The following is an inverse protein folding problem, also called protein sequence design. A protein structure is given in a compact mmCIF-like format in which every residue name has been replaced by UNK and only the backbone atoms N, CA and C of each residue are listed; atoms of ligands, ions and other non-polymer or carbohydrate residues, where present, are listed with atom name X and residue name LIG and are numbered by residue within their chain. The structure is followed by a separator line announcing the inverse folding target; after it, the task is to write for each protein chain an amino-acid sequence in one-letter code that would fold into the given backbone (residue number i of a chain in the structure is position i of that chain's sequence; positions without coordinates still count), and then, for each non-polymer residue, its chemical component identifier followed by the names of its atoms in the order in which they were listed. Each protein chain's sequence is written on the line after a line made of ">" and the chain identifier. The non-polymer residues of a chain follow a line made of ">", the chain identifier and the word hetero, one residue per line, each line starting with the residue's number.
data_IF_099145341166
#
_entry.id   IF_099145341166
#
_cell.length_a   1.000
_cell.length_b   1.000
_cell.length_c   1.000
_cell.angle_alpha   90.00
_cell.angle_beta   90.00
_cell.angle_gamma   90.00
#
_symmetry.space_group_name_H-M   'P 1'
#
loop_
_entity.id
_entity.type
_entity.pdbx_description
1 polymer ?
#
# COMPACT_ATOMS: atom_id res chain seq x y z
N UNK A 1 6.10 -0.94 -9.30
CA UNK A 1 5.36 -0.79 -10.17
C UNK A 1 4.76 0.45 -10.05
N UNK A 2 3.70 0.19 -11.84
CA UNK A 2 2.53 1.16 -12.17
C UNK A 2 1.83 1.21 -12.70
N UNK A 3 0.13 1.20 -11.84
CA UNK A 3 -0.85 0.83 -13.33
C UNK A 3 -1.26 2.45 -12.80
N UNK A 4 -1.68 2.81 -14.69
CA UNK A 4 -2.38 3.98 -14.51
C UNK A 4 -4.27 3.37 -14.70
N UNK A 5 -5.29 4.40 -14.34
CA UNK A 5 -6.52 3.89 -15.04
C UNK A 5 -7.20 5.54 -15.48
N UNK A 6 -8.10 5.31 -16.11
CA UNK A 6 -9.08 6.44 -16.49
C UNK A 6 -10.51 5.59 -16.60
N UNK A 7 -11.17 5.83 -17.73
CA UNK A 7 -12.20 4.87 -17.74
C UNK A 7 -11.75 3.36 -17.72
N UNK A 8 -10.72 2.74 -17.61
CA UNK A 8 -9.96 1.59 -17.60
C UNK A 8 -9.04 1.55 -17.43
N UNK A 9 -8.48 0.27 -16.43
CA UNK A 9 -7.12 0.39 -15.61
C UNK A 9 -5.82 -0.58 -17.04
N UNK A 10 -4.84 -0.38 -16.76
CA UNK A 10 -3.66 -0.75 -17.52
C UNK A 10 -2.04 -0.63 -16.57
N UNK A 11 -1.70 -2.00 -16.89
CA UNK A 11 -0.45 -2.18 -15.93
C UNK A 11 0.80 -1.31 -17.04
N UNK A 12 1.23 -0.26 -16.80
CA UNK A 12 2.15 0.94 -16.78
C UNK A 12 3.69 -0.56 -16.94
N UNK A 13 3.87 -0.67 -15.45
CA UNK A 13 4.95 -1.07 -15.37
C UNK A 13 5.09 -1.89 -14.18
N UNK A 14 5.50 -3.29 -14.72
CA UNK A 14 5.31 -4.54 -13.27
C UNK A 14 5.93 -3.89 -12.54
N UNK A 15 6.14 -4.91 -11.27
CA UNK A 15 6.95 -4.77 -10.13
C UNK A 15 8.17 -5.18 -10.18
N UNK A 16 8.80 -4.20 -10.03
CA UNK A 16 10.68 -4.09 -10.19
C UNK A 16 11.39 -3.71 -9.38
N UNK A 17 12.81 -4.21 -9.42
CA UNK A 17 13.31 -3.64 -8.24
C UNK A 17 14.23 -2.62 -9.46
N UNK A 18 14.13 -2.66 -10.27
CA UNK A 18 14.63 -1.48 -11.63
C UNK A 18 13.88 -0.08 -11.55
N UNK A 19 14.74 0.75 -10.46
CA UNK A 19 14.05 2.26 -10.05
C UNK A 19 14.09 3.02 -11.20
N UNK A 20 15.02 3.30 -12.40
CA UNK A 20 15.50 3.59 -13.40
C UNK A 20 14.06 3.69 -14.50
N UNK A 21 14.13 2.07 -14.71
CA UNK A 21 13.06 2.21 -15.24
C UNK A 21 11.99 2.38 -14.76
N UNK A 22 11.36 2.27 -13.47
CA UNK A 22 10.09 2.63 -13.06
C UNK A 22 9.87 4.01 -13.15
N UNK A 23 11.06 4.84 -12.63
CA UNK A 23 10.75 6.28 -13.11
C UNK A 23 10.23 7.31 -14.42
N UNK A 24 10.98 6.22 -15.36
CA UNK A 24 10.76 6.90 -16.89
C UNK A 24 9.45 6.00 -17.34
N UNK A 25 9.31 4.72 -16.54
CA UNK A 25 7.73 4.86 -16.93
C UNK A 25 6.56 5.61 -16.10
N UNK A 26 6.78 6.38 -15.10
CA UNK A 26 6.30 7.26 -14.44
C UNK A 26 6.17 8.43 -15.44
N UNK A 27 7.74 8.79 -16.18
CA UNK A 27 7.79 10.22 -16.48
C UNK A 27 7.09 9.70 -18.04
N UNK A 28 6.66 8.91 -18.58
CA UNK A 28 5.87 8.58 -19.92
C UNK A 28 4.68 8.21 -19.63
N UNK A 29 3.88 7.94 -18.32
CA UNK A 29 2.52 7.73 -17.70
C UNK A 29 1.18 9.07 -18.65
N UNK A 30 1.14 8.36 -19.60
CA UNK A 30 -0.76 9.16 -19.84
C UNK A 30 -1.86 8.13 -20.28
N UNK A 31 -3.19 9.11 -20.21
CA UNK A 31 -3.77 8.19 -19.97
C UNK A 31 -4.99 8.79 -21.56
N UNK A 32 -4.37 9.51 -22.57
CA UNK A 32 -4.87 9.41 -23.58
C UNK A 32 -5.40 8.68 -24.47
N UNK A 33 -5.08 7.25 -24.34
CA UNK A 33 -5.12 6.33 -24.88
C UNK A 33 -6.36 5.00 -24.24
N UNK A 34 -6.46 5.76 -23.01
CA UNK A 34 -7.42 4.98 -22.16
C UNK A 34 -8.81 6.12 -22.22
N UNK A 35 -10.01 4.78 -22.20
CA UNK A 35 -11.48 5.30 -22.44
C UNK A 35 -11.21 6.37 -21.14
N UNK A 36 -11.76 7.41 -21.62
CA UNK A 36 -12.91 8.30 -20.66
C UNK A 36 -13.24 8.19 -19.13
N UNK A 37 -13.46 8.29 -18.25
CA UNK A 37 -13.35 8.25 -17.03
C UNK A 37 -12.89 7.80 -15.59
N UNK A 38 -13.38 7.50 -14.70
CA UNK A 38 -12.28 7.01 -13.58
C UNK A 38 -12.68 6.18 -12.72
N UNK A 39 -12.27 5.06 -13.27
CA UNK A 39 -12.52 3.76 -12.82
C UNK A 39 -11.39 3.15 -11.50
N UNK A 40 -11.32 3.83 -10.75
CA UNK A 40 -10.69 4.02 -9.36
C UNK A 40 -10.74 2.00 -8.74
N UNK A 41 -11.97 1.77 -8.98
CA UNK A 41 -11.86 0.20 -8.70
C UNK A 41 -11.44 -0.78 -9.41
N UNK A 42 -11.44 -0.63 -10.68
CA UNK A 42 -10.78 -1.75 -11.61
C UNK A 42 -8.89 -0.97 -11.19
N UNK A 43 -8.52 -0.10 -11.51
CA UNK A 43 -7.03 0.29 -11.03
C UNK A 43 -6.37 -0.20 -9.66
N UNK A 44 -7.61 -0.28 -8.83
CA UNK A 44 -6.91 -0.66 -7.47
C UNK A 44 -7.21 -2.74 -7.67
N UNK A 45 -8.21 -3.06 -8.18
CA UNK A 45 -8.03 -4.64 -8.51
C UNK A 45 -7.02 -4.95 -9.27
N UNK A 46 -6.82 -4.19 -10.33
CA UNK A 46 -6.13 -4.28 -11.07
C UNK A 46 -4.04 -4.85 -10.13
N UNK A 47 -3.92 -3.37 -9.46
CA UNK A 47 -3.03 -3.04 -8.61
C UNK A 47 -3.00 -4.29 -7.71
N UNK A 48 -4.03 -4.84 -7.09
CA UNK A 48 -4.11 -6.22 -6.15
C UNK A 48 -3.97 -7.57 -6.73
N UNK A 49 -4.27 -7.76 -8.26
CA UNK A 49 -3.70 -9.09 -8.66
C UNK A 49 -1.84 -8.86 -9.08
N UNK A 50 -1.57 -7.59 -9.77
CA UNK A 50 -0.21 -7.65 -9.96
C UNK A 50 0.34 -8.00 -8.80
N UNK A 51 -0.22 -7.58 -7.39
CA UNK A 51 1.07 -7.91 -6.51
C UNK A 51 0.57 -9.77 -5.31
N UNK A 52 -0.72 -10.36 -5.89
CA UNK A 52 -1.22 -11.28 -5.74
C UNK A 52 -0.20 -12.51 -6.36
N UNK A 53 0.61 -11.99 -7.20
CA UNK A 53 1.85 -13.35 -8.22
C UNK A 53 3.11 -13.26 -7.40
N UNK A 54 3.04 -12.12 -6.37
CA UNK A 54 4.46 -11.89 -6.09
C UNK A 54 4.37 -12.64 -4.66
N UNK A 55 6.10 -14.05 -4.87
CA UNK A 55 5.96 -14.91 -3.69
C UNK A 55 6.96 -14.28 -2.99
N UNK A 56 7.11 -14.49 -1.42
CA UNK A 56 7.88 -14.19 -0.75
C UNK A 56 7.81 -13.21 -0.37
N UNK A 57 6.85 -11.89 -0.37
CA UNK A 57 6.99 -10.41 0.13
C UNK A 57 6.24 -10.37 1.30
N UNK A 58 6.82 -9.92 2.05
CA UNK A 58 6.21 -10.08 3.48
C UNK A 58 5.59 -9.10 3.51
N UNK A 59 5.74 -7.76 3.18
CA UNK A 59 4.77 -6.52 2.92
C UNK A 59 4.48 -6.18 1.59
N UNK A 60 3.09 -6.18 1.37
CA UNK A 60 2.92 -5.79 0.66
C UNK A 60 1.69 -4.16 0.34
N UNK A 61 1.91 -2.98 -0.35
CA UNK A 61 1.74 -1.92 -0.44
C UNK A 61 1.16 -1.26 -1.72
N UNK A 62 -0.26 -0.22 -1.33
CA UNK A 62 -0.38 -0.06 -2.88
C UNK A 62 -0.59 1.30 -2.40
N UNK A 63 -0.51 2.49 -3.34
CA UNK A 63 -0.73 3.67 -2.87
C UNK A 63 -1.56 4.23 -4.15
N UNK A 64 -2.85 4.62 -3.77
CA UNK A 64 -4.03 5.18 -4.55
C UNK A 64 -3.63 6.40 -4.88
N UNK A 65 -3.61 6.73 -5.94
CA UNK A 65 -3.36 8.15 -6.30
C UNK A 65 -4.65 8.98 -7.24
N UNK A 66 -5.77 9.88 -6.40
CA UNK A 66 -6.94 10.08 -7.59
C UNK A 66 -6.93 11.52 -7.26
N UNK A 67 -7.34 12.34 -8.24
CA UNK A 67 -7.85 13.86 -8.46
C UNK A 67 -9.46 13.81 -8.68
N UNK A 68 -10.04 12.85 -8.94
CA UNK A 68 -11.86 12.87 -9.44
C UNK A 68 -12.02 12.15 -8.40
N UNK A 69 -13.64 11.99 -8.61
CA UNK A 69 -14.64 11.13 -8.77
C UNK A 69 -14.55 9.87 -9.18
N UNK A 70 -15.15 8.73 -8.45
CA UNK A 70 -15.56 7.64 -9.59
C UNK A 70 -16.48 7.93 -10.34
N UNK A 71 -16.14 8.04 -11.96
CA UNK A 71 -17.06 7.83 -12.78
C UNK A 71 -16.08 6.48 -13.54
N UNK A 72 -17.77 5.22 -13.86
CA UNK A 72 -17.10 4.21 -14.11
C UNK A 72 -16.75 3.22 -13.58
N UNK A 73 -16.15 1.91 -14.04
CA UNK A 73 -15.39 1.17 -14.12
C UNK A 73 -16.26 -0.32 -13.95
N UNK A 74 -16.46 -1.24 -13.54
CA UNK A 74 -16.83 -2.41 -13.44
C UNK A 74 -16.77 -3.54 -12.24
N UNK A 75 -15.67 -2.76 -11.43
CA UNK A 75 -15.01 -3.15 -9.64
C UNK A 75 -15.52 -2.07 -9.03
N UNK A 76 -15.89 -2.30 -7.71
CA UNK A 76 -16.39 -1.23 -6.58
C UNK A 76 -14.70 -0.94 -6.40
N UNK A 77 -14.51 0.22 -5.65
CA UNK A 77 -13.54 0.57 -5.08
C UNK A 77 -13.26 -0.46 -3.81
N UNK A 78 -14.59 -0.44 -2.99
CA UNK A 78 -14.56 -1.15 -1.72
C UNK A 78 -15.03 -2.82 -1.52
N UNK A 79 -14.75 -3.19 -3.05
CA UNK A 79 -14.67 -4.45 -3.66
C UNK A 79 -13.30 -4.99 -3.59
N UNK A 80 -12.87 -3.94 -4.58
CA UNK A 80 -11.24 -4.28 -4.62
C UNK A 80 -10.44 -4.30 -3.24
N UNK A 81 -10.81 -2.77 -2.34
CA UNK A 81 -9.96 -2.85 -0.71
C UNK A 81 -10.41 -4.35 0.49
N UNK A 82 -11.48 -4.84 0.18
CA UNK A 82 -11.75 -6.15 0.59
C UNK A 82 -11.14 -7.30 -0.41
N UNK A 83 -10.74 -7.38 -1.22
CA UNK A 83 -9.84 -8.14 -2.12
C UNK A 83 -8.46 -7.80 -1.64
N UNK A 84 -8.22 -6.80 -1.74
CA UNK A 84 -6.67 -6.69 -0.77
C UNK A 84 -6.30 -6.78 0.57
N UNK A 85 -7.45 -6.77 1.34
CA UNK A 85 -7.35 -7.12 2.63
C UNK A 85 -7.02 -8.59 3.21
N UNK A 86 -7.93 -9.72 1.51
CA UNK A 86 -7.85 -10.91 2.06
C UNK A 86 -6.00 -11.28 1.21
N UNK A 87 -5.36 -10.46 0.94
CA UNK A 87 -4.31 -10.72 0.43
C UNK A 87 -3.22 -9.88 1.43
N UNK A 88 -3.62 -9.71 2.24
CA UNK A 88 -2.39 -8.41 3.27
C UNK A 88 -2.16 -7.25 2.36
N UNK A 89 -3.01 -6.56 1.48
CA UNK A 89 -2.57 -5.59 0.91
C UNK A 89 -2.80 -4.26 1.22
N UNK A 90 -1.50 -3.91 1.49
CA UNK A 90 -1.93 -2.41 2.83
C UNK A 90 -2.54 -1.60 1.22
N UNK A 91 -3.60 -0.76 1.59
CA UNK A 91 -3.67 0.48 0.32
C UNK A 91 -3.55 1.94 0.67
N UNK A 92 -2.89 2.99 0.58
CA UNK A 92 -3.07 3.98 1.41
C UNK A 92 -2.94 5.03 0.01
N UNK A 93 -4.38 5.50 0.71
CA UNK A 93 -5.47 6.52 -0.55
C UNK A 93 -5.13 8.22 -0.06
N UNK A 94 -4.32 8.57 -1.46
CA UNK A 94 -4.35 10.34 -1.54
C UNK A 94 -5.37 10.47 -2.68
N UNK A 95 -6.27 11.69 -2.14
CA UNK A 95 -6.88 12.31 -3.00
C UNK A 95 -5.88 13.36 -2.78
N UNK A 96 -6.15 13.84 -4.51
CA UNK A 96 -5.07 15.29 -5.38
C UNK A 96 -6.48 16.70 -5.44
N UNK A 97 -6.25 17.16 -4.73
CA UNK A 97 -7.51 18.32 -5.11
C UNK A 97 -7.61 19.08 -4.00
N UNK A 98 -7.99 20.50 -4.21
CA UNK A 98 -8.08 21.59 -3.45
C UNK A 98 -9.74 21.56 -3.18
N UNK A 99 -10.17 21.97 -1.93
CA UNK A 99 -11.23 22.08 -1.12
C UNK A 99 -12.63 22.99 -2.03
N UNK A 100 -11.86 23.54 -3.09
CA UNK A 100 -12.70 24.81 -4.14
C UNK A 100 -13.53 24.19 -4.72
N UNK A 101 -14.73 23.86 -4.88
CA UNK A 101 -15.44 23.73 -6.42
C UNK A 101 -15.17 24.39 -6.96
N UNK A 102 -14.57 23.49 -8.50
CA UNK A 102 -14.05 24.20 -8.85
C UNK A 102 -14.79 23.92 -10.25
N UNK A 103 -15.12 25.23 -10.63
CA UNK A 103 -16.70 25.47 -11.84
C UNK A 103 -16.69 24.49 -12.98
N UNK A 104 -17.05 24.06 -13.41
CA UNK A 104 -16.74 22.96 -14.77
C UNK A 104 -17.50 23.65 -15.70
N UNK A 105 -16.89 23.64 -16.92
CA UNK A 105 -18.10 24.53 -18.32
C UNK A 105 -18.37 23.53 -18.65
N UNK A 106 -20.20 24.10 -18.50
CA UNK A 106 -21.00 23.12 -18.93
C UNK A 106 -21.97 23.66 -19.90
N UNK A 107 -22.37 23.62 -21.05
CA UNK A 107 -23.39 24.17 -22.17
C UNK A 107 -24.75 23.94 -21.77
N UNK A 108 -25.20 25.79 -21.50
CA UNK A 108 -26.47 25.82 -21.24
C UNK A 108 -27.50 25.47 -22.92
N UNK A 109 -28.55 25.31 -22.10
CA UNK A 109 -29.63 24.59 -23.20
C UNK A 109 -29.47 25.54 -24.57
N UNK A 110 -28.96 26.47 -25.03
CA UNK A 110 -28.94 27.90 -25.68
C UNK A 110 -27.38 27.66 -26.30
N UNK A 111 -26.85 26.58 -26.06
CA UNK A 111 -25.26 26.77 -26.53
C UNK A 111 -24.16 27.84 -25.86
N UNK A 112 -24.33 27.94 -24.63
CA UNK A 112 -23.45 29.20 -24.11
C UNK A 112 -22.20 27.82 -23.52
N UNK A 113 -21.81 28.34 -22.94
CA UNK A 113 -20.23 28.17 -21.89
C UNK A 113 -20.89 28.78 -20.68
N UNK A 114 -21.48 27.77 -19.45
CA UNK A 114 -21.67 28.62 -18.35
C UNK A 114 -20.71 27.34 -17.49
N UNK A 115 -20.23 28.60 -16.54
CA UNK A 115 -19.57 27.62 -15.17
C UNK A 115 -20.33 27.17 -14.03
N UNK A 116 -20.65 25.83 -13.92
CA UNK A 116 -21.94 25.27 -12.91
C UNK A 116 -21.04 24.92 -11.71
N UNK A 117 -21.16 25.21 -10.39
CA UNK A 117 -20.94 24.20 -9.81
C UNK A 117 -21.70 22.89 -9.62
N UNK A 118 -20.92 21.65 -9.95
CA UNK A 118 -21.61 19.92 -9.78
C UNK A 118 -21.42 19.59 -8.60
N UNK A 119 -22.46 19.68 -7.60
CA UNK A 119 -22.55 18.84 -5.80
C UNK A 119 -22.05 17.31 -6.17
N UNK A 120 -22.63 16.96 -7.58
CA UNK A 120 -22.04 15.67 -8.38
C UNK A 120 -20.45 15.20 -8.65
N UNK A 121 -19.75 16.40 -8.81
CA UNK A 121 -18.37 16.02 -8.45
C UNK A 121 -17.81 16.38 -7.23
N UNK A 122 -18.16 16.28 -6.34
CA UNK A 122 -17.40 16.41 -5.13
C UNK A 122 -16.72 15.32 -4.92
N UNK A 123 -15.54 15.38 -4.75
CA UNK A 123 -14.20 14.55 -4.11
C UNK A 123 -14.80 13.56 -3.42
N UNK A 124 -14.86 12.31 -3.27
CA UNK A 124 -15.68 11.14 -2.22
C UNK A 124 -14.82 10.56 -1.26
N UNK A 125 -14.53 11.41 -0.65
CA UNK A 125 -13.47 11.30 0.83
C UNK A 125 -14.22 10.09 1.52
N UNK A 126 -14.81 9.74 1.37
CA UNK A 126 -15.50 8.80 2.46
C UNK A 126 -15.29 7.29 1.62
N UNK A 127 -15.08 7.50 0.61
CA UNK A 127 -15.12 6.15 -0.38
C UNK A 127 -13.09 5.87 0.10
N UNK A 128 -12.69 7.02 -0.13
CA UNK A 128 -10.93 6.82 0.04
C UNK A 128 -10.76 6.72 1.61
N UNK A 129 -11.16 7.19 2.50
CA UNK A 129 -11.18 6.39 3.74
C UNK A 129 -11.61 5.50 3.97
N UNK A 130 -12.43 4.87 3.69
CA UNK A 130 -13.07 3.64 3.36
C UNK A 130 -11.83 2.50 2.94
N UNK A 131 -12.05 2.77 1.50
CA UNK A 131 -10.92 1.89 1.16
C UNK A 131 -9.36 1.53 2.15
N UNK A 132 -8.93 2.94 2.49
CA UNK A 132 -7.56 3.19 2.94
C UNK A 132 -7.43 2.25 4.65
N UNK A 133 -8.94 2.46 5.22
CA UNK A 133 -9.10 1.89 6.67
C UNK A 133 -9.52 0.48 6.94
N UNK A 134 -10.26 0.03 5.55
CA UNK A 134 -9.83 -1.51 5.12
C UNK A 134 -9.17 -2.32 5.23
N UNK A 135 -8.18 -1.70 4.63
CA UNK A 135 -6.59 -2.36 4.34
C UNK A 135 -5.88 -1.83 5.50
N UNK A 136 -6.01 -1.49 6.52
CA UNK A 136 -4.88 -0.94 7.24
C UNK A 136 -3.94 -0.12 7.18
N UNK A 137 -4.90 0.59 6.01
CA UNK A 137 -3.54 1.60 5.19
C UNK A 137 -4.50 3.09 6.09
N UNK A 138 -3.52 3.70 5.23
CA UNK A 138 -4.20 5.43 5.52
C UNK A 138 -4.78 6.34 4.58
N UNK A 139 -5.97 7.66 4.55
CA UNK A 139 -5.64 8.29 3.81
C UNK A 139 -5.10 9.22 4.10
N UNK A 140 -5.02 10.33 2.99
CA UNK A 140 -4.11 11.43 2.78
C UNK A 140 -4.64 12.63 1.76
N UNK A 141 -4.77 13.64 2.39
CA UNK A 141 -5.13 15.07 1.22
C UNK A 141 -3.77 15.90 0.43
N UNK A 142 -3.79 15.33 -0.41
CA UNK A 142 -2.19 16.49 -1.03
C UNK A 142 -3.16 17.78 -2.08
N UNK A 143 -3.10 19.43 -1.53
CA UNK A 143 -3.50 20.19 -2.08
C UNK A 143 -2.21 20.50 -2.72
N UNK A 144 -1.44 20.19 -2.61
CA UNK A 144 -0.22 21.10 -3.40
C UNK A 144 0.84 19.60 -4.03
N UNK A 145 2.44 20.22 -4.42
CA UNK A 145 3.16 19.02 -4.88
C UNK A 145 3.94 18.93 -3.45
N UNK A 146 3.83 20.15 -3.11
CA UNK A 146 4.99 19.84 -1.89
C UNK A 146 4.59 18.68 -0.67
N UNK A 147 2.88 19.07 -0.52
CA UNK A 147 2.07 18.35 0.59
C UNK A 147 2.23 16.65 -0.10
N UNK A 148 2.30 16.75 -1.48
CA UNK A 148 1.96 15.64 -1.92
C UNK A 148 3.58 14.37 -1.61
N UNK A 149 4.98 15.03 -1.63
CA UNK A 149 6.10 15.10 -1.74
C UNK A 149 6.40 14.33 0.10
N UNK A 150 5.51 15.05 0.73
CA UNK A 150 5.45 15.09 2.28
C UNK A 150 5.28 13.72 2.71
N UNK A 151 3.93 13.37 2.11
CA UNK A 151 2.80 12.39 2.33
C UNK A 151 3.79 11.12 1.92
N UNK A 152 4.18 10.90 0.94
CA UNK A 152 5.43 10.03 0.27
C UNK A 152 6.34 9.87 1.57
N UNK A 153 6.78 10.79 1.98
CA UNK A 153 7.95 10.83 2.69
C UNK A 153 7.34 10.02 4.04
N UNK A 154 5.84 10.46 4.41
CA UNK A 154 5.49 9.88 5.57
C UNK A 154 5.26 8.42 6.16
N UNK A 155 4.60 8.16 4.92
CA UNK A 155 3.82 6.55 4.29
C UNK A 155 5.26 5.34 4.31
N UNK A 156 6.59 6.10 3.52
CA UNK A 156 7.68 5.57 3.59
C UNK A 156 8.15 5.05 5.04
N UNK A 157 8.22 6.30 6.17
CA UNK A 157 8.51 6.00 6.89
C UNK A 157 7.41 5.01 8.22
N UNK A 158 6.20 4.84 8.20
CA UNK A 158 4.91 4.15 8.91
C UNK A 158 5.47 2.59 8.25
N UNK A 159 6.07 3.03 6.82
CA UNK A 159 6.01 1.41 6.56
C UNK A 159 7.15 0.58 6.66
N UNK A 160 8.51 1.43 7.02
CA UNK A 160 9.97 1.28 7.74
C UNK A 160 9.90 0.67 9.14
N UNK A 161 8.66 1.83 9.81
CA UNK A 161 8.74 1.23 11.52
C UNK A 161 8.11 -0.27 11.38
N UNK A 162 6.68 -0.38 10.47
CA UNK A 162 6.03 -1.53 10.46
C UNK A 162 7.16 -2.68 10.60
N UNK A 163 7.97 -2.54 9.44
CA UNK A 163 8.71 -3.41 8.89
C UNK A 163 9.29 -3.91 9.86
N UNK A 164 10.68 -2.80 10.61
CA UNK A 164 11.27 -3.25 12.00
C UNK A 164 10.31 -4.02 13.07
N UNK A 165 9.65 -3.66 13.34
CA UNK A 165 8.21 -3.96 14.29
C UNK A 165 8.01 -5.52 13.89
N UNK A 166 7.93 -5.98 12.73
CA UNK A 166 7.65 -7.47 12.12
C UNK A 166 8.81 -8.47 12.14
N UNK A 167 9.77 -7.86 12.17
CA UNK A 167 11.46 -8.35 12.52
C UNK A 167 11.52 -8.73 14.21
N UNK A 168 11.11 -7.87 15.20
CA UNK A 168 11.42 -8.13 15.87
C UNK A 168 10.95 -8.87 16.87
N UNK A 169 9.60 -9.10 16.39
CA UNK A 169 8.30 -10.42 16.46
C UNK A 169 8.80 -11.46 16.59
N UNK A 170 9.78 -11.55 15.54
CA UNK A 170 10.11 -13.15 14.72
C UNK A 170 11.42 -13.80 15.02
N UNK A 171 11.91 -13.18 16.33
CA UNK A 171 13.06 -13.89 16.63
C UNK A 171 12.46 -14.66 18.20
N UNK A 172 11.62 -15.93 17.95
CA UNK A 172 11.43 -17.03 19.16
C UNK A 172 13.05 -16.91 19.29
N UNK A 173 13.41 -16.70 20.30
CA UNK A 173 14.80 -17.05 21.19
C UNK A 173 14.87 -18.62 21.79
N UNK A 174 14.89 -19.31 20.72
CA UNK A 174 15.12 -20.99 21.91
C UNK A 174 16.33 -21.25 22.12
N UNK A 175 17.29 -19.60 22.53
CA UNK A 175 18.30 -20.07 23.31
C UNK A 175 18.54 -20.66 24.62
N UNK A 176 17.46 -20.28 25.15
CA UNK A 176 17.06 -20.88 27.19
C UNK A 176 17.53 -22.18 27.02
N UNK A 177 16.46 -22.82 26.24
CA UNK A 177 16.75 -24.59 26.31
C UNK A 177 17.90 -25.09 26.02
N UNK A 178 18.71 -24.35 24.96
CA UNK A 178 19.96 -25.38 24.63
C UNK A 178 20.65 -24.64 25.80
N UNK A 179 21.26 -23.23 26.81
CA UNK A 179 21.40 -23.06 27.64
C UNK A 179 21.51 -23.57 28.78
N UNK A 180 20.09 -24.04 28.99
CA UNK A 180 19.68 -25.02 29.97
C UNK A 180 20.45 -26.36 30.24
N UNK A 181 20.43 -27.00 29.13
CA UNK A 181 20.58 -28.27 28.93
C UNK A 181 22.36 -28.38 29.04
N UNK A 182 22.85 -27.26 28.46
CA UNK A 182 24.55 -26.96 28.82
C UNK A 182 24.98 -26.84 29.97
N UNK A 183 24.25 -26.07 30.53
CA UNK A 183 24.51 -25.98 31.89
C UNK A 183 24.10 -27.22 32.86
N UNK A 184 23.30 -27.81 32.75
CA UNK A 184 23.43 -29.12 33.44
C UNK A 184 23.69 -30.35 33.14
N UNK A 185 24.40 -30.48 31.86
CA UNK A 185 25.44 -31.42 31.81
C UNK A 185 26.71 -30.77 32.11
N UNK A 186 26.99 -29.55 32.57
CA UNK A 186 28.29 -28.64 33.35
C UNK A 186 28.01 -29.34 34.66
N UNK A 187 26.91 -29.24 35.20
CA UNK A 187 26.73 -29.40 36.68
C UNK A 187 26.98 -31.18 36.92
N UNK A 188 26.31 -32.32 35.91
CA UNK A 188 26.62 -33.66 35.78
C UNK A 188 28.15 -33.52 35.91
N UNK A 189 28.94 -33.18 35.35
CA UNK A 189 30.70 -33.20 34.88
C UNK A 189 30.77 -32.81 36.37
N UNK A 190 30.62 -31.91 37.25
CA UNK A 190 31.30 -31.68 37.92
C UNK A 190 31.05 -32.43 39.53
N UNK A 191 29.49 -33.03 39.30
CA UNK A 191 29.46 -34.01 40.55
C UNK A 191 30.20 -35.35 40.19
N UNK A 192 30.39 -36.26 38.98
CA UNK A 192 30.61 -37.16 38.60
C UNK A 192 32.45 -37.26 38.87
N UNK A 193 32.96 -35.86 38.74
CA UNK A 193 34.16 -35.85 38.80
C UNK A 193 34.61 -35.84 40.34
N UNK A 194 33.71 -35.42 41.12
CA UNK A 194 34.34 -35.10 42.68
C UNK A 194 33.39 -36.13 43.29
N UNK A 195 32.58 -37.19 43.11
CA UNK A 195 32.29 -37.98 43.49
C UNK A 195 32.86 -39.48 43.26
N UNK A 196 32.69 -40.27 41.86
CA UNK A 196 33.01 -41.30 40.88
C UNK A 196 34.17 -41.15 41.04
N UNK A 197 34.97 -40.30 40.56
CA UNK A 197 36.42 -40.19 39.47
C UNK A 197 37.29 -39.39 40.48
N UNK A 198 36.92 -39.16 42.10
CA UNK A 198 37.56 -38.60 42.82
C UNK A 198 38.23 -40.34 43.67
N UNK A 199 38.28 -41.05 43.22
CA UNK A 199 38.89 -42.52 43.59
C UNK A 199 40.21 -42.74 43.05
N UNK A 200 40.19 -42.42 41.73
CA UNK A 200 41.09 -42.78 40.59
C UNK A 200 42.16 -41.89 40.69
N UNK A 201 42.17 -40.74 41.75
CA UNK A 201 43.72 -40.56 41.56
C UNK A 201 44.19 -40.42 43.34
#
# INVERSE_FOLDING_TARGET
>A
GLVVFAGEAFTQCPATLDHEMSKAQVATADNWYLKDGTAIGDGLFLAVNRLADTVNVNTKVIILLTDGVRIGGKYSPVDAANAAKQLNVRVYSIGVGSESNTPIPVVDKNGRKIFELDPRISFDETMLKEVANLTGGQYFKATSKEKLSEIYQQIDQIEKQKFEVDITQRYDEHFFYFALIGFILLLIEILLTNTIFRSLT
#
